data_IF_724186065448
#
_entry.id   IF_724186065448
#
_cell.length_a   1.000
_cell.length_b   1.000
_cell.length_c   1.000
_cell.angle_alpha   90.00
_cell.angle_beta   90.00
_cell.angle_gamma   90.00
#
_symmetry.space_group_name_H-M   'P 1'
#
loop_
_entity.id
_entity.type
_entity.pdbx_description
1 polymer ?
#
# COMPACT_ATOMS: atom_id res chain seq x y z
N UNK A 1 -14.73 -0.45 0.76
CA UNK A 1 -14.85 -1.60 0.52
C UNK A 1 -15.79 -2.62 -0.04
N UNK A 2 -16.81 -2.52 0.85
CA UNK A 2 -18.45 -3.00 0.56
C UNK A 2 -18.85 -2.65 -1.01
N UNK A 3 -18.47 -1.78 -1.70
CA UNK A 3 -18.67 -1.58 -2.83
C UNK A 3 -18.36 -2.32 -4.18
N UNK A 4 -16.99 -2.77 -3.64
CA UNK A 4 -16.56 -4.17 -4.47
C UNK A 4 -17.14 -5.01 -4.61
N UNK A 5 -17.89 -5.69 -3.63
CA UNK A 5 -18.99 -6.67 -3.79
C UNK A 5 -20.25 -6.87 -4.64
N UNK A 6 -20.57 -5.35 -5.10
CA UNK A 6 -21.50 -5.26 -5.84
C UNK A 6 -21.30 -5.48 -7.31
N UNK A 7 -20.18 -5.83 -7.40
CA UNK A 7 -19.67 -6.15 -9.02
C UNK A 7 -18.82 -7.04 -8.79
N UNK A 8 -19.36 -8.28 -9.70
CA UNK A 8 -19.02 -9.87 -9.62
C UNK A 8 -17.73 -9.86 -10.19
N UNK A 9 -17.53 -8.93 -11.08
CA UNK A 9 -16.52 -9.07 -12.28
C UNK A 9 -14.99 -8.26 -11.41
N UNK A 10 -15.15 -8.39 -10.24
CA UNK A 10 -13.76 -7.49 -9.03
C UNK A 10 -13.60 -9.20 -8.67
N UNK A 11 -12.64 -9.53 -8.61
CA UNK A 11 -12.23 -10.58 -7.64
C UNK A 11 -11.06 -10.09 -6.93
N UNK A 12 -11.42 -10.56 -5.55
CA UNK A 12 -10.71 -10.12 -4.62
C UNK A 12 -10.03 -10.93 -3.92
N UNK A 13 -8.57 -10.58 -3.06
CA UNK A 13 -7.70 -11.41 -3.07
C UNK A 13 -7.23 -10.40 -1.46
N UNK A 14 -8.01 -10.65 -0.62
CA UNK A 14 -7.96 -9.86 1.04
C UNK A 14 -7.52 -10.92 1.37
N UNK A 15 -6.15 -9.83 2.82
CA UNK A 15 -5.22 -10.66 3.33
C UNK A 15 -4.25 -11.19 2.67
N UNK A 16 -4.03 -10.80 0.99
CA UNK A 16 -2.86 -10.78 0.43
C UNK A 16 -1.88 -9.50 0.83
N UNK A 17 -0.52 -10.13 0.88
CA UNK A 17 0.00 -9.03 1.07
C UNK A 17 1.71 -8.97 0.16
N UNK A 18 1.48 -7.64 -0.94
CA UNK A 18 2.32 -7.96 -1.77
C UNK A 18 3.68 -7.84 -1.79
N UNK A 19 4.48 -8.61 -2.19
CA UNK A 19 5.80 -8.85 -1.79
C UNK A 19 6.52 -8.01 -2.98
N UNK A 20 6.28 -7.75 -4.05
CA UNK A 20 6.92 -7.45 -5.34
C UNK A 20 5.86 -7.43 -6.56
N UNK A 21 6.34 -6.28 -7.30
CA UNK A 21 5.43 -6.39 -8.89
C UNK A 21 6.49 -6.69 -9.78
N UNK A 22 5.81 -7.65 -10.95
CA UNK A 22 6.59 -8.76 -11.75
C UNK A 22 6.68 -7.67 -12.71
N UNK A 23 8.09 -7.40 -13.54
CA UNK A 23 8.58 -6.37 -14.24
C UNK A 23 8.65 -7.09 -15.70
N UNK A 24 8.61 -6.53 -16.65
CA UNK A 24 9.21 -7.73 -17.95
C UNK A 24 9.66 -6.02 -19.30
N UNK A 25 10.67 -6.23 -19.72
CA UNK A 25 10.95 -5.29 -20.74
C UNK A 25 10.28 -3.92 -20.00
N UNK A 26 10.81 -3.17 -18.73
CA UNK A 26 10.13 -2.26 -18.50
C UNK A 26 8.78 -2.27 -18.73
N UNK A 27 7.94 -2.75 -18.47
CA UNK A 27 6.17 -3.06 -18.01
C UNK A 27 5.80 -3.92 -16.97
N UNK A 28 4.83 -3.25 -16.16
CA UNK A 28 4.43 -4.16 -15.01
C UNK A 28 3.75 -4.90 -15.86
N UNK A 29 3.71 -6.83 -15.18
CA UNK A 29 2.81 -7.83 -15.74
C UNK A 29 2.62 -8.31 -14.95
N UNK A 30 2.31 -7.91 -13.61
CA UNK A 30 1.57 -8.38 -12.45
C UNK A 30 2.25 -8.23 -11.13
N UNK A 31 2.00 -8.83 -10.23
CA UNK A 31 2.73 -8.97 -8.93
C UNK A 31 3.29 -10.47 -8.22
N UNK A 32 3.92 -10.82 -7.22
CA UNK A 32 3.98 -11.47 -6.36
C UNK A 32 3.31 -11.29 -5.20
N UNK A 33 1.85 -11.54 -4.57
CA UNK A 33 2.07 -11.66 -3.16
C UNK A 33 2.06 -12.59 -2.25
N UNK A 34 1.96 -12.98 -0.93
CA UNK A 34 1.56 -14.18 0.07
C UNK A 34 0.23 -13.90 0.62
N UNK A 35 -0.34 -15.20 0.36
CA UNK A 35 -1.30 -15.46 1.24
C UNK A 35 -1.11 -15.38 3.03
N UNK A 36 -1.26 -14.44 3.57
CA UNK A 36 -1.15 -14.59 4.88
C UNK A 36 -1.90 -15.44 5.55
N UNK A 37 -2.83 -16.17 5.41
CA UNK A 37 -3.57 -17.31 6.19
C UNK A 37 -2.64 -18.77 5.69
N UNK A 38 -2.11 -18.60 4.92
CA UNK A 38 -1.34 -20.30 4.45
C UNK A 38 0.10 -19.92 4.18
N UNK A 39 0.39 -18.64 4.35
CA UNK A 39 2.09 -18.28 3.99
C UNK A 39 2.50 -18.85 2.46
N UNK A 40 1.33 -19.24 1.66
CA UNK A 40 1.87 -19.44 0.09
C UNK A 40 2.07 -18.64 -0.58
N UNK A 41 3.18 -18.25 -1.77
CA UNK A 41 2.98 -17.18 -2.76
C UNK A 41 1.94 -17.94 -3.87
N UNK A 42 1.49 -16.42 -4.19
CA UNK A 42 0.22 -16.27 -5.48
C UNK A 42 1.08 -15.28 -6.22
N UNK A 43 1.35 -15.69 -7.25
CA UNK A 43 1.49 -15.28 -8.77
C UNK A 43 0.52 -14.55 -9.20
N UNK A 44 0.02 -13.21 -9.28
CA UNK A 44 -1.02 -12.53 -9.84
C UNK A 44 -0.64 -11.48 -11.85
N UNK A 45 -0.76 -12.39 -12.82
CA UNK A 45 -1.13 -11.83 -13.89
C UNK A 45 -1.81 -10.64 -14.70
N UNK A 46 -0.81 -9.68 -15.01
CA UNK A 46 -2.09 -8.63 -15.42
C UNK A 46 -1.26 -7.63 -16.44
N UNK A 47 -2.13 -6.95 -17.44
CA UNK A 47 -1.68 -6.00 -18.11
C UNK A 47 -1.63 -4.63 -17.77
N UNK A 48 -1.81 -4.55 -16.54
CA UNK A 48 -1.85 -3.10 -15.87
C UNK A 48 -1.62 -3.20 -14.30
N UNK A 49 -1.14 -2.89 -13.80
CA UNK A 49 -0.95 -2.64 -12.13
C UNK A 49 -1.32 -1.27 -11.45
N UNK A 50 -2.39 -1.03 -10.58
CA UNK A 50 -2.92 -0.04 -10.41
C UNK A 50 -2.03 0.03 -8.69
N UNK A 51 -0.98 1.27 -7.90
CA UNK A 51 -0.55 1.04 -6.70
C UNK A 51 -1.89 2.03 -6.08
N UNK A 52 -2.52 1.51 -5.20
CA UNK A 52 -3.42 2.43 -4.15
C UNK A 52 -3.23 2.02 -2.42
N UNK A 53 -1.81 1.75 -1.84
CA UNK A 53 -1.87 1.34 -0.66
C UNK A 53 -1.87 2.34 0.54
N UNK A 54 -1.93 3.70 0.08
CA UNK A 54 -1.66 4.82 0.78
C UNK A 54 -0.42 5.69 0.85
N UNK A 55 0.09 6.14 2.21
CA UNK A 55 1.29 6.62 2.69
C UNK A 55 2.42 5.63 2.92
N UNK A 56 3.42 6.35 4.09
CA UNK A 56 4.06 5.97 4.40
C UNK A 56 4.81 6.56 5.91
N UNK A 57 3.52 7.09 6.64
CA UNK A 57 3.86 7.64 7.66
C UNK A 57 4.52 7.27 9.01
N UNK A 58 4.15 5.93 8.77
CA UNK A 58 4.91 4.89 10.12
C UNK A 58 6.49 5.23 10.35
N UNK A 59 7.09 5.73 9.34
CA UNK A 59 8.23 6.02 9.57
C UNK A 59 8.37 7.45 10.64
N UNK A 60 7.07 7.65 11.21
CA UNK A 60 7.62 8.99 12.41
C UNK A 60 6.88 8.00 13.10
N UNK A 61 7.74 8.36 14.35
CA UNK A 61 7.40 7.75 15.75
C UNK A 61 5.90 8.38 16.43
N UNK A 62 5.35 9.39 16.28
CA UNK A 62 4.80 9.84 16.77
C UNK A 62 3.42 10.15 14.67
N UNK A 63 2.21 9.43 14.70
CA UNK A 63 1.60 9.98 13.51
C UNK A 63 0.24 9.54 13.52
N UNK A 64 -0.76 10.05 12.77
CA UNK A 64 -2.53 9.52 13.10
C UNK A 64 -3.05 8.68 12.18
N UNK A 65 -1.92 7.52 11.69
CA UNK A 65 -2.15 6.73 10.50
C UNK A 65 -2.27 5.47 11.10
N UNK A 66 -2.84 4.46 10.67
CA UNK A 66 -3.62 3.06 10.92
C UNK A 66 -1.86 2.36 11.06
N UNK A 67 -1.74 1.42 11.83
CA UNK A 67 -0.85 0.69 11.74
C UNK A 67 0.02 0.20 10.34
N UNK A 68 -0.51 -0.17 9.70
CA UNK A 68 -0.47 -0.76 8.11
C UNK A 68 0.06 0.56 7.25
N UNK A 69 0.10 1.45 7.45
CA UNK A 69 0.56 2.93 6.48
C UNK A 69 2.37 2.79 6.09
N UNK A 70 2.96 1.86 5.69
CA UNK A 70 4.29 1.48 6.15
C UNK A 70 5.00 2.26 4.85
N UNK A 71 4.09 2.41 3.85
CA UNK A 71 4.96 3.08 2.60
C UNK A 71 5.66 1.62 1.58
N UNK A 72 4.93 0.66 1.63
CA UNK A 72 5.17 -0.36 1.15
C UNK A 72 4.96 -0.98 -0.63
N UNK A 73 3.90 0.09 -1.19
CA UNK A 73 3.95 0.23 -2.72
C UNK A 73 4.83 1.41 -2.70
N UNK A 74 5.16 2.30 -2.37
CA UNK A 74 6.09 3.40 -2.42
C UNK A 74 7.48 3.03 -3.12
N UNK A 75 7.65 2.36 -1.68
CA UNK A 75 9.08 1.14 -1.50
C UNK A 75 9.10 0.38 -2.95
N UNK A 76 7.75 -0.53 -3.09
CA UNK A 76 8.16 -1.23 -4.23
C UNK A 76 7.91 -0.84 -5.62
N UNK A 77 7.24 0.76 -5.90
CA UNK A 77 7.60 1.34 -7.14
C UNK A 77 8.75 1.47 -7.47
N UNK A 78 9.57 2.14 -6.19
CA UNK A 78 10.78 2.63 -6.29
C UNK A 78 11.98 2.05 -6.45
N UNK A 79 12.02 1.00 -6.03
CA UNK A 79 13.00 -0.58 -6.13
C UNK A 79 12.68 -1.11 -7.84
N UNK A 80 11.79 -0.35 -8.47
CA UNK A 80 11.38 -0.56 -10.10
C UNK A 80 12.09 0.72 -11.07
N UNK A 81 12.35 1.25 -10.24
CA UNK A 81 12.84 2.48 -10.73
C UNK A 81 12.38 3.75 -10.82
N UNK A 82 10.72 3.45 -10.77
CA UNK A 82 9.62 4.78 -10.41
C UNK A 82 10.56 5.67 -9.40
N UNK A 83 10.80 6.99 -9.97
CA UNK A 83 10.82 7.96 -9.25
C UNK A 83 9.87 8.56 -8.32
N UNK A 84 10.06 8.55 -7.24
CA UNK A 84 9.32 9.41 -5.80
C UNK A 84 9.50 10.51 -6.46
N UNK A 85 8.24 11.61 -5.69
CA UNK A 85 8.37 13.01 -5.88
C UNK A 85 7.86 13.47 -4.46
N UNK A 86 8.44 14.54 -4.08
CA UNK A 86 8.09 15.69 -2.53
C UNK A 86 8.00 14.89 -1.47
N UNK A 87 8.82 14.08 -1.49
CA UNK A 87 8.58 13.24 -0.44
C UNK A 87 9.26 13.32 1.45
N UNK A 88 9.82 14.67 0.80
CA UNK A 88 10.17 15.55 2.36
C UNK A 88 8.94 16.24 2.40
N UNK A 89 7.98 16.19 1.87
CA UNK A 89 6.71 17.27 2.16
C UNK A 89 5.62 16.65 2.87
N UNK A 90 6.13 16.28 4.03
CA UNK A 90 5.09 15.65 5.24
C UNK A 90 4.28 16.41 5.96
N UNK A 91 3.10 16.74 6.13
CA UNK A 91 1.81 17.43 6.86
C UNK A 91 2.23 16.85 8.46
N UNK A 92 2.16 17.78 8.89
CA UNK A 92 1.82 17.04 10.72
C UNK A 92 0.36 17.95 10.76
N UNK A 93 -0.80 17.10 11.81
CA UNK A 93 -1.91 17.77 12.38
C UNK A 93 -1.52 18.15 13.59
N UNK A 94 -2.01 19.22 14.17
CA UNK A 94 -1.92 19.61 15.41
C UNK A 94 -2.43 18.98 16.88
N UNK A 95 -3.98 18.68 16.36
CA UNK A 95 -5.07 18.28 17.36
C UNK A 95 -4.90 16.70 17.65
N UNK A 96 -3.57 16.18 17.50
CA UNK A 96 -3.42 14.26 17.33
C UNK A 96 -3.67 14.29 19.07
N UNK A 97 -3.82 13.12 19.53
CA UNK A 97 -4.11 12.86 21.21
C UNK A 97 -2.24 12.97 21.26
N UNK A 98 -2.15 12.74 22.52
CA UNK A 98 -1.07 12.74 23.00
C UNK A 98 -0.67 11.05 23.36
N UNK A 99 0.80 10.46 23.14
CA UNK A 99 1.09 9.29 23.02
C UNK A 99 0.58 8.67 21.71
N UNK A 100 -0.90 9.00 21.66
CA UNK A 100 -1.41 7.81 20.76
C UNK A 100 -1.41 7.64 19.38
N UNK A 101 -1.88 9.19 19.26
CA UNK A 101 -1.88 9.89 17.41
C UNK A 101 -3.22 9.75 16.95
N UNK A 102 -4.30 9.29 18.08
CA UNK A 102 -5.52 9.72 17.48
C UNK A 102 -6.19 10.78 17.57
N UNK A 103 -6.51 10.80 16.00
CA UNK A 103 -6.94 12.57 15.49
C UNK A 103 -7.69 13.04 16.26
N UNK A 104 -8.23 13.84 16.60
CA UNK A 104 -9.24 14.94 17.17
C UNK A 104 -9.75 15.81 16.19
N UNK A 105 -10.62 15.89 15.42
CA UNK A 105 -11.08 16.67 14.07
C UNK A 105 -10.98 18.26 14.20
N UNK A 106 -10.26 18.35 13.45
CA UNK A 106 -10.31 20.29 13.18
C UNK A 106 -11.82 20.62 13.50
#
# INVERSE_FOLDING_TARGET
>A
FQTSIQYPQIQRFDEHFVLDILVDDGHARGMVAMNMMEGTLVQINANAVVIATGGGCRAFRFNTNGGIVTGDGLSMAYRHGVPLRDMEFVQYHPTGLPNTGILMTE
#
